data_IF_882956870292
#
_entry.id   IF_882956870292
#
_cell.length_a   1.000
_cell.length_b   1.000
_cell.length_c   1.000
_cell.angle_alpha   90.00
_cell.angle_beta   90.00
_cell.angle_gamma   90.00
#
_symmetry.space_group_name_H-M   'P 1'
#
loop_
_entity.id
_entity.type
_entity.pdbx_description
1 polymer ?
#
# COMPACT_ATOMS: atom_id res chain seq x y z
N UNK A 1 -26.92 20.00 119.07
CA UNK A 1 -27.26 19.51 117.81
C UNK A 1 -28.39 20.68 117.14
N UNK A 2 -27.52 21.98 116.81
CA UNK A 2 -28.36 22.91 116.39
C UNK A 2 -28.82 22.53 114.58
N UNK A 3 -30.20 22.39 114.08
CA UNK A 3 -31.30 21.87 113.21
C UNK A 3 -30.41 23.25 112.53
N UNK A 4 -29.65 23.22 111.50
CA UNK A 4 -29.68 24.41 110.53
C UNK A 4 -31.63 24.46 110.09
N UNK A 5 -31.74 25.07 110.36
CA UNK A 5 -33.05 25.46 109.46
C UNK A 5 -32.83 26.02 108.26
N UNK A 6 -33.24 25.05 106.97
CA UNK A 6 -33.10 25.43 105.96
C UNK A 6 -34.56 26.39 105.56
N UNK A 7 -34.40 27.43 105.69
CA UNK A 7 -35.48 28.04 105.64
C UNK A 7 -35.54 28.35 103.42
N UNK A 8 -37.25 27.71 103.74
CA UNK A 8 -37.59 27.12 102.69
C UNK A 8 -37.52 28.87 101.82
N UNK A 9 -36.69 28.47 100.10
CA UNK A 9 -36.56 29.92 99.30
C UNK A 9 -38.03 30.63 99.64
N UNK A 10 -37.89 32.13 99.80
CA UNK A 10 -38.90 33.13 99.52
C UNK A 10 -39.24 33.02 98.06
N UNK A 11 -40.69 32.69 97.86
CA UNK A 11 -41.46 32.58 96.43
C UNK A 11 -41.13 33.81 95.11
N UNK A 12 -40.37 34.68 95.74
CA UNK A 12 -40.23 35.63 94.89
C UNK A 12 -38.87 35.18 94.42
N UNK A 13 -37.87 34.90 95.34
CA UNK A 13 -36.52 34.01 95.13
C UNK A 13 -36.51 32.82 93.66
N UNK A 14 -37.36 32.62 94.23
CA UNK A 14 -38.06 31.31 93.25
C UNK A 14 -38.81 31.66 91.57
N UNK A 15 -39.30 32.80 91.65
CA UNK A 15 -39.56 33.24 90.54
C UNK A 15 -38.89 33.65 90.07
N UNK A 16 -38.17 34.92 90.60
CA UNK A 16 -37.05 35.57 90.09
C UNK A 16 -36.06 34.67 89.31
N UNK A 17 -35.85 33.76 90.06
CA UNK A 17 -34.63 32.78 89.23
C UNK A 17 -34.84 31.73 88.39
N UNK A 18 -36.72 31.19 88.15
CA UNK A 18 -37.41 31.02 86.81
C UNK A 18 -37.17 32.19 85.77
N UNK A 19 -37.24 32.99 85.94
CA UNK A 19 -37.44 33.91 85.27
C UNK A 19 -36.28 34.59 84.23
N UNK A 20 -35.43 34.20 85.70
CA UNK A 20 -33.52 34.41 84.56
C UNK A 20 -32.94 33.37 83.98
N UNK A 21 -33.83 32.09 84.39
CA UNK A 21 -33.18 30.73 83.59
C UNK A 21 -34.09 30.90 82.44
N UNK A 22 -35.54 31.13 82.54
CA UNK A 22 -35.39 31.51 80.83
C UNK A 22 -35.48 32.56 80.01
N UNK A 23 -34.79 33.93 80.76
CA UNK A 23 -34.57 34.57 79.76
C UNK A 23 -32.90 34.57 79.18
N UNK A 24 -32.00 33.74 79.85
CA UNK A 24 -31.31 32.83 79.47
C UNK A 24 -31.15 32.07 78.43
N UNK A 25 -31.98 31.19 78.59
CA UNK A 25 -32.37 29.98 77.99
C UNK A 25 -32.79 30.26 76.78
N UNK A 26 -33.86 31.48 76.64
CA UNK A 26 -33.79 32.55 75.30
C UNK A 26 -32.75 32.71 74.82
N UNK A 27 -32.02 33.57 75.21
CA UNK A 27 -30.87 34.30 74.72
C UNK A 27 -29.78 33.17 74.56
N UNK A 28 -29.63 32.10 74.87
CA UNK A 28 -29.28 30.77 74.29
C UNK A 28 -29.26 30.34 73.02
N UNK A 29 -31.04 29.94 73.45
CA UNK A 29 -31.90 29.73 71.95
C UNK A 29 -31.26 30.49 70.76
N UNK A 30 -31.71 32.33 70.73
CA UNK A 30 -31.47 32.80 69.33
C UNK A 30 -30.33 33.14 69.45
N UNK A 31 -29.25 32.78 69.95
CA UNK A 31 -27.57 32.56 69.30
C UNK A 31 -27.27 31.78 68.81
N UNK A 32 -27.83 30.40 69.11
CA UNK A 32 -27.94 29.01 68.40
C UNK A 32 -28.84 29.04 67.02
N UNK A 33 -29.48 29.90 67.13
CA UNK A 33 -30.88 29.93 66.10
C UNK A 33 -29.53 31.25 65.17
N UNK A 34 -29.62 31.90 65.27
CA UNK A 34 -28.88 32.79 64.67
C UNK A 34 -27.19 32.13 64.41
N UNK A 35 -26.34 31.07 65.09
CA UNK A 35 -25.41 30.24 64.31
C UNK A 35 -26.09 29.69 63.25
N UNK A 36 -27.43 28.54 63.33
CA UNK A 36 -27.18 27.74 62.73
C UNK A 36 -27.84 28.41 61.44
N UNK A 37 -28.27 29.35 61.36
CA UNK A 37 -28.77 30.89 60.25
C UNK A 37 -27.38 30.84 59.33
N UNK A 38 -26.30 30.96 60.44
CA UNK A 38 -25.33 31.24 59.93
C UNK A 38 -24.47 30.13 58.59
N UNK A 39 -24.68 29.55 59.61
CA UNK A 39 -24.22 28.02 59.07
C UNK A 39 -24.86 27.65 57.79
N UNK A 40 -26.37 28.02 57.92
CA UNK A 40 -26.99 27.57 56.82
C UNK A 40 -26.89 28.36 55.29
N UNK A 41 -26.81 29.42 55.36
CA UNK A 41 -26.48 30.49 54.48
C UNK A 41 -25.22 30.59 53.93
N UNK A 42 -24.23 29.73 54.62
CA UNK A 42 -22.66 29.37 54.58
C UNK A 42 -23.17 28.51 53.38
N UNK A 43 -23.58 27.22 53.88
CA UNK A 43 -23.57 25.25 53.10
C UNK A 43 -24.61 26.33 51.89
N UNK A 44 -25.57 27.27 51.85
CA UNK A 44 -26.20 27.57 50.83
C UNK A 44 -25.10 28.20 49.34
N UNK A 45 -24.14 29.36 50.73
CA UNK A 45 -23.32 29.82 49.43
C UNK A 45 -22.40 28.87 48.73
N UNK A 46 -21.91 28.29 49.57
CA UNK A 46 -21.02 27.46 49.30
C UNK A 46 -21.53 26.01 48.04
N UNK A 47 -22.90 25.38 47.98
CA UNK A 47 -23.19 24.72 47.14
C UNK A 47 -23.87 25.78 46.05
N UNK A 48 -23.64 26.65 45.99
CA UNK A 48 -24.16 28.09 44.80
C UNK A 48 -22.72 27.99 44.19
N UNK A 49 -21.87 28.20 44.86
CA UNK A 49 -20.44 28.23 44.07
C UNK A 49 -20.16 26.85 43.51
N UNK A 50 -20.15 25.69 44.12
CA UNK A 50 -20.16 24.40 43.21
C UNK A 50 -21.35 23.74 42.18
N UNK A 51 -22.19 24.95 42.47
CA UNK A 51 -23.17 24.21 40.95
C UNK A 51 -22.74 25.43 40.14
N UNK A 52 -22.35 26.77 40.19
CA UNK A 52 -21.70 27.15 38.92
C UNK A 52 -20.30 26.69 38.47
N UNK A 53 -19.76 26.63 39.46
CA UNK A 53 -18.28 25.79 38.90
C UNK A 53 -18.64 24.44 37.99
N UNK A 54 -19.56 23.41 38.55
CA UNK A 54 -20.09 22.04 37.46
C UNK A 54 -20.31 22.56 36.25
N UNK A 55 -21.35 24.14 36.24
CA UNK A 55 -22.17 24.57 35.39
C UNK A 55 -20.96 24.70 34.06
N UNK A 56 -20.06 25.72 34.73
CA UNK A 56 -18.74 25.69 33.94
C UNK A 56 -18.01 24.62 33.74
N UNK A 57 -17.53 23.81 34.15
CA UNK A 57 -16.89 22.50 33.71
C UNK A 57 -17.75 21.75 32.76
N UNK A 58 -19.35 21.59 32.84
CA UNK A 58 -19.75 21.00 32.10
C UNK A 58 -19.98 21.90 30.26
N UNK A 59 -19.72 22.83 30.87
CA UNK A 59 -19.79 23.66 29.40
C UNK A 59 -18.56 24.21 28.49
N UNK A 60 -17.27 24.10 29.72
CA UNK A 60 -16.15 23.59 28.59
C UNK A 60 -16.19 22.08 28.29
N UNK A 61 -16.17 21.49 29.03
CA UNK A 61 -16.45 19.98 28.26
C UNK A 61 -17.30 19.73 27.22
N UNK A 62 -18.73 19.88 27.03
CA UNK A 62 -19.65 20.19 25.93
C UNK A 62 -18.67 21.36 24.84
N UNK A 63 -18.34 22.11 24.88
CA UNK A 63 -17.17 22.42 23.85
C UNK A 63 -15.96 21.94 23.35
N UNK A 64 -15.57 21.02 24.09
CA UNK A 64 -14.20 20.31 24.04
C UNK A 64 -14.87 18.97 22.76
N UNK A 65 -16.16 18.41 23.13
CA UNK A 65 -16.75 17.48 22.81
C UNK A 65 -16.96 18.05 21.33
N UNK A 66 -17.75 19.31 21.36
CA UNK A 66 -18.30 19.78 19.74
C UNK A 66 -17.33 20.04 19.24
N UNK A 67 -15.62 20.64 19.39
CA UNK A 67 -14.34 20.24 18.45
C UNK A 67 -14.29 19.42 17.99
N UNK A 68 -14.02 18.35 18.92
CA UNK A 68 -13.49 16.75 18.54
C UNK A 68 -14.62 16.37 17.53
N UNK A 69 -15.51 16.30 17.69
CA UNK A 69 -16.96 16.20 16.50
C UNK A 69 -16.51 16.72 15.45
N UNK A 70 -16.22 17.88 15.27
CA UNK A 70 -16.37 18.45 14.32
C UNK A 70 -14.69 18.39 13.64
N UNK A 71 -13.81 18.18 14.40
CA UNK A 71 -12.18 17.69 13.41
C UNK A 71 -12.42 16.29 13.50
N UNK A 72 -13.49 15.31 13.72
CA UNK A 72 -13.58 13.97 13.37
C UNK A 72 -14.44 13.87 12.12
N UNK A 73 -15.36 14.56 12.16
CA UNK A 73 -16.19 15.05 10.83
C UNK A 73 -15.43 15.44 9.45
N UNK A 74 -14.26 16.37 9.77
CA UNK A 74 -13.41 17.23 8.98
C UNK A 74 -13.05 15.57 8.15
N UNK A 75 -12.23 14.84 9.32
CA UNK A 75 -11.07 14.03 8.84
C UNK A 75 -12.20 12.97 7.88
N UNK A 76 -12.99 12.58 8.02
CA UNK A 76 -14.21 11.59 7.59
C UNK A 76 -14.13 11.98 6.26
N UNK A 77 -14.80 13.33 6.03
CA UNK A 77 -15.15 14.50 4.90
C UNK A 77 -13.78 14.26 4.01
N UNK A 78 -12.65 14.66 4.67
CA UNK A 78 -11.42 14.07 3.73
C UNK A 78 -10.83 12.92 2.90
N UNK A 79 -11.34 11.56 4.15
CA UNK A 79 -11.50 10.27 3.63
C UNK A 79 -11.99 9.84 2.55
N UNK A 80 -13.03 10.41 2.72
CA UNK A 80 -14.34 10.15 1.37
C UNK A 80 -13.87 10.87 0.02
N UNK A 81 -13.31 12.29 0.02
CA UNK A 81 -12.52 12.86 -1.00
C UNK A 81 -11.66 11.88 -1.68
N UNK A 82 -10.79 11.88 -0.71
CA UNK A 82 -9.96 10.65 -0.96
C UNK A 82 -9.75 9.59 -2.11
N UNK A 83 -11.09 8.73 -0.99
CA UNK A 83 -11.43 7.56 -1.39
C UNK A 83 -11.93 7.57 -2.99
N UNK A 84 -12.92 8.98 -3.11
CA UNK A 84 -12.92 9.29 -4.58
C UNK A 84 -12.32 9.21 -5.53
N UNK A 85 -11.00 9.81 -5.51
CA UNK A 85 -10.14 10.18 -6.14
C UNK A 85 -9.22 8.67 -6.47
N UNK A 86 -9.01 7.63 -5.33
CA UNK A 86 -8.67 6.17 -5.99
C UNK A 86 -9.90 5.51 -7.01
N UNK A 87 -10.83 5.79 -6.47
CA UNK A 87 -12.25 5.65 -7.33
C UNK A 87 -11.97 5.67 -9.03
N UNK A 88 -11.78 6.90 -9.41
CA UNK A 88 -11.64 7.87 -10.42
C UNK A 88 -10.40 6.52 -11.17
N UNK A 89 -8.99 7.01 -10.03
CA UNK A 89 -7.86 6.14 -11.02
C UNK A 89 -7.94 5.12 -11.24
N UNK A 90 -8.59 4.48 -10.63
CA UNK A 90 -9.45 3.08 -10.80
C UNK A 90 -9.73 3.42 -12.32
N UNK A 91 -10.73 3.74 -12.48
CA UNK A 91 -11.57 4.20 -13.81
C UNK A 91 -10.28 4.11 -14.91
N UNK A 92 -9.26 4.61 -14.61
CA UNK A 92 -8.73 5.09 -15.70
C UNK A 92 -7.56 4.18 -15.94
N UNK A 93 -7.21 3.50 -14.78
CA UNK A 93 -6.34 2.17 -15.17
C UNK A 93 -6.90 1.33 -16.06
N UNK A 94 -8.41 0.94 -15.77
CA UNK A 94 -9.26 0.25 -16.69
C UNK A 94 -9.57 0.59 -17.60
N UNK A 95 -9.61 1.86 -18.03
CA UNK A 95 -9.65 2.69 -19.36
C UNK A 95 -7.87 2.35 -20.43
N UNK A 96 -7.27 2.17 -19.86
CA UNK A 96 -5.35 1.85 -19.57
C UNK A 96 -5.34 0.33 -20.62
N UNK A 97 -5.86 -0.30 -19.39
CA UNK A 97 -6.04 -1.53 -19.60
C UNK A 97 -6.77 -1.98 -20.87
N UNK A 98 -7.88 -1.30 -21.12
CA UNK A 98 -8.73 -1.54 -22.64
C UNK A 98 -8.02 -1.04 -23.83
N UNK A 99 -7.09 -0.07 -23.54
CA UNK A 99 -6.55 0.42 -24.92
C UNK A 99 -5.29 -0.38 -25.14
N UNK A 100 -4.31 -0.95 -23.58
CA UNK A 100 -3.19 -1.90 -24.48
C UNK A 100 -3.98 -3.70 -24.74
N UNK A 101 -5.41 -3.49 -24.29
CA UNK A 101 -5.76 -4.68 -25.07
C UNK A 101 -5.68 -4.45 -26.73
N UNK A 102 -6.63 -3.26 -26.74
CA UNK A 102 -6.56 -3.33 -28.04
C UNK A 102 -5.55 -3.22 -29.36
N UNK A 103 -4.64 -2.56 -27.95
CA UNK A 103 -3.38 -2.28 -29.18
C UNK A 103 -2.50 -3.45 -29.43
N UNK A 104 -2.57 -4.44 -28.59
CA UNK A 104 -2.08 -5.84 -28.30
C UNK A 104 -2.57 -6.69 -29.71
N UNK A 105 -3.95 -6.42 -29.98
CA UNK A 105 -5.15 -7.17 -30.30
C UNK A 105 -4.46 -6.38 -32.35
N UNK A 106 -4.18 -5.07 -32.42
CA UNK A 106 -3.67 -4.50 -33.52
C UNK A 106 -2.62 -4.58 -33.83
N UNK A 107 -1.53 -5.22 -32.84
CA UNK A 107 -0.25 -5.62 -33.23
C UNK A 107 0.08 -6.85 -33.33
N UNK A 108 -0.86 -7.82 -33.17
CA UNK A 108 -1.11 -9.31 -33.09
C UNK A 108 -2.05 -9.64 -35.26
N UNK A 109 -2.92 -8.45 -35.17
CA UNK A 109 -3.04 -8.77 -35.94
C UNK A 109 -2.17 -8.24 -37.87
N UNK A 110 -1.56 -7.18 -37.54
CA UNK A 110 -0.63 -6.30 -38.15
C UNK A 110 1.06 -7.66 -38.57
N UNK A 111 0.89 -8.31 -36.94
CA UNK A 111 2.16 -9.67 -37.40
C UNK A 111 1.62 -10.30 -38.00
N UNK A 112 0.18 -10.80 -38.02
CA UNK A 112 -0.04 -12.01 -39.04
C UNK A 112 -0.42 -12.15 -40.49
N UNK A 113 -0.41 -10.19 -40.71
CA UNK A 113 -0.33 -9.97 -41.89
C UNK A 113 0.77 -9.82 -42.80
N UNK A 114 1.64 -9.43 -41.66
CA UNK A 114 3.24 -9.54 -42.39
C UNK A 114 4.04 -10.84 -42.71
N UNK A 115 3.69 -11.63 -42.24
CA UNK A 115 4.11 -13.11 -41.88
C UNK A 115 3.63 -13.83 -43.47
N UNK A 116 2.15 -13.53 -43.62
CA UNK A 116 1.69 -13.90 -44.62
C UNK A 116 2.16 -13.55 -45.94
N UNK A 117 2.58 -12.34 -45.87
CA UNK A 117 3.60 -11.53 -46.91
C UNK A 117 4.69 -11.53 -47.34
N UNK A 118 5.51 -12.35 -46.04
CA UNK A 118 6.43 -13.33 -45.72
C UNK A 118 6.44 -14.19 -46.51
N UNK A 119 5.47 -15.53 -46.48
CA UNK A 119 5.19 -16.60 -46.75
C UNK A 119 5.18 -16.41 -48.50
N UNK A 120 4.79 -15.17 -48.66
CA UNK A 120 4.23 -15.41 -50.15
C UNK A 120 5.37 -14.53 -50.69
N UNK A 121 6.13 -13.62 -50.29
CA UNK A 121 7.76 -13.65 -50.79
C UNK A 121 8.59 -14.70 -50.95
N UNK A 122 8.50 -15.41 -49.85
CA UNK A 122 9.25 -17.44 -49.53
C UNK A 122 9.00 -17.74 -51.05
N UNK A 123 7.11 -17.95 -51.23
CA UNK A 123 6.96 -19.03 -52.31
C UNK A 123 7.61 -18.57 -53.10
N UNK A 124 7.54 -16.90 -53.55
CA UNK A 124 7.64 -16.16 -54.92
C UNK A 124 9.41 -16.29 -55.35
N UNK A 125 10.15 -16.34 -53.66
CA UNK A 125 11.60 -16.64 -54.20
C UNK A 125 12.01 -18.51 -54.64
N UNK A 126 11.33 -19.44 -53.81
CA UNK A 126 11.32 -20.88 -54.61
C UNK A 126 10.44 -20.96 -55.85
N UNK A 127 9.67 -20.31 -56.14
CA UNK A 127 9.73 -20.42 -57.52
C UNK A 127 10.63 -19.74 -58.45
N UNK A 128 11.01 -18.86 -58.05
CA UNK A 128 11.98 -18.14 -58.97
C UNK A 128 13.27 -18.96 -58.83
N UNK A 129 13.75 -19.53 -57.82
CA UNK A 129 14.79 -20.59 -57.67
C UNK A 129 14.66 -21.84 -58.72
N UNK A 130 13.64 -22.41 -58.20
CA UNK A 130 13.26 -23.41 -59.22
C UNK A 130 13.32 -23.28 -60.98
N UNK A 131 12.99 -21.95 -61.41
CA UNK A 131 13.24 -21.82 -62.28
C UNK A 131 14.50 -21.66 -63.36
N UNK A 132 15.77 -20.59 -62.08
CA UNK A 132 16.72 -20.44 -62.23
C UNK A 132 17.43 -22.17 -62.31
N UNK A 133 17.23 -23.11 -61.22
CA UNK A 133 17.73 -24.23 -61.28
C UNK A 133 17.72 -25.41 -62.58
N UNK A 134 16.38 -24.87 -62.91
CA UNK A 134 15.98 -25.32 -64.52
C UNK A 134 16.44 -25.02 -65.86
N UNK A 135 17.07 -24.04 -65.73
CA UNK A 135 17.37 -23.18 -67.29
C UNK A 135 18.76 -22.67 -67.47
N UNK A 136 20.14 -23.00 -66.53
CA UNK A 136 21.13 -22.99 -66.51
C UNK A 136 22.31 -23.71 -65.96
N UNK A 137 23.00 -24.25 -66.78
CA UNK A 137 24.40 -25.22 -65.87
C UNK A 137 25.48 -24.34 -65.68
N UNK A 138 25.13 -22.45 -66.13
CA UNK A 138 26.54 -21.96 -64.95
C UNK A 138 25.53 -21.92 -63.79
N UNK A 139 24.70 -22.04 -63.21
CA UNK A 139 23.83 -21.98 -61.83
C UNK A 139 24.46 -22.45 -60.75
N UNK A 140 24.92 -23.87 -61.13
CA UNK A 140 26.02 -23.98 -60.03
C UNK A 140 27.11 -22.89 -59.27
N UNK A 141 27.80 -22.29 -60.28
CA UNK A 141 28.91 -21.10 -59.59
C UNK A 141 28.23 -20.01 -58.73
N UNK A 142 26.94 -19.26 -59.15
CA UNK A 142 25.79 -19.12 -58.81
C UNK A 142 24.95 -19.40 -57.58
N UNK A 143 25.08 -20.75 -57.41
CA UNK A 143 24.24 -21.41 -56.20
C UNK A 143 25.42 -21.34 -54.84
N UNK A 144 27.07 -21.74 -55.32
CA UNK A 144 28.15 -21.82 -54.64
C UNK A 144 28.06 -20.35 -54.25
N UNK A 145 28.46 -19.18 -54.80
CA UNK A 145 27.91 -18.18 -54.14
C UNK A 145 27.12 -17.28 -53.47
N UNK A 146 25.66 -17.69 -53.67
CA UNK A 146 24.52 -17.66 -52.65
C UNK A 146 24.50 -18.26 -51.63
N UNK A 147 24.84 -19.73 -51.56
CA UNK A 147 25.58 -20.48 -50.30
C UNK A 147 26.89 -20.18 -49.46
N UNK A 148 27.65 -19.53 -49.89
CA UNK A 148 28.72 -18.69 -49.59
C UNK A 148 28.13 -17.89 -49.11
N UNK A 149 27.33 -16.65 -49.49
CA UNK A 149 26.85 -15.50 -49.47
C UNK A 149 25.52 -15.84 -47.80
N UNK A 150 25.00 -16.73 -47.76
CA UNK A 150 24.20 -17.52 -46.38
C UNK A 150 24.85 -17.59 -45.40
N UNK A 151 26.12 -18.44 -45.29
CA UNK A 151 26.99 -18.98 -44.61
C UNK A 151 27.67 -17.75 -44.18
N UNK A 152 27.73 -16.28 -44.61
CA UNK A 152 28.17 -15.14 -43.95
C UNK A 152 27.53 -14.61 -43.84
N UNK A 153 25.94 -14.01 -44.06
CA UNK A 153 24.86 -13.85 -43.62
C UNK A 153 24.57 -14.32 -42.13
N UNK A 154 24.56 -15.45 -41.98
CA UNK A 154 24.61 -16.45 -40.80
C UNK A 154 25.73 -16.42 -39.62
N UNK A 155 27.46 -16.02 -39.90
CA UNK A 155 27.83 -15.53 -39.20
C UNK A 155 27.65 -14.07 -38.50
N UNK A 156 27.58 -13.40 -40.08
CA UNK A 156 27.41 -11.78 -39.33
C UNK A 156 25.82 -11.45 -38.11
N UNK A 157 25.06 -12.26 -38.60
CA UNK A 157 23.46 -12.61 -37.37
C UNK A 157 24.25 -13.01 -36.36
N UNK A 158 25.13 -13.92 -36.22
CA UNK A 158 25.90 -14.87 -35.02
C UNK A 158 26.58 -13.48 -34.07
N UNK A 159 27.71 -12.69 -34.89
CA UNK A 159 28.46 -11.75 -34.76
C UNK A 159 27.33 -10.65 -34.02
N UNK A 160 26.04 -10.29 -34.78
CA UNK A 160 24.84 -9.11 -34.12
C UNK A 160 24.53 -10.14 -32.89
N UNK A 161 24.55 -10.98 -32.40
CA UNK A 161 23.30 -11.32 -31.30
C UNK A 161 24.62 -11.51 -30.27
N UNK A 162 25.97 -11.44 -30.63
CA UNK A 162 26.62 -11.51 -29.64
C UNK A 162 26.89 -10.06 -29.23
N UNK A 163 27.28 -8.87 -30.08
CA UNK A 163 27.14 -7.79 -29.91
C UNK A 163 25.91 -7.02 -29.26
N UNK A 164 24.96 -7.53 -29.23
CA UNK A 164 23.65 -6.85 -28.87
C UNK A 164 23.78 -7.55 -27.42
N UNK A 165 23.99 -9.21 -27.20
CA UNK A 165 24.80 -9.47 -25.99
C UNK A 165 25.62 -9.10 -25.21
N UNK A 166 26.28 -8.19 -25.61
CA UNK A 166 27.41 -7.43 -24.82
C UNK A 166 27.34 -6.33 -24.92
N UNK A 167 26.20 -5.43 -25.55
CA UNK A 167 25.69 -4.16 -25.29
C UNK A 167 24.91 -4.33 -23.86
N UNK A 168 23.85 -5.18 -23.48
CA UNK A 168 22.93 -5.47 -22.59
C UNK A 168 24.20 -5.77 -21.11
N UNK A 169 24.66 -6.33 -21.51
CA UNK A 169 25.82 -6.53 -20.32
C UNK A 169 26.41 -5.44 -19.27
N UNK A 170 26.82 -4.85 -20.89
CA UNK A 170 27.26 -3.71 -20.73
C UNK A 170 26.59 -2.35 -20.00
N UNK A 171 25.30 -2.09 -20.43
CA UNK A 171 24.16 -1.63 -19.86
C UNK A 171 23.80 -2.03 -18.87
N UNK A 172 23.54 -2.96 -18.07
CA UNK A 172 23.48 -3.49 -16.86
C UNK A 172 24.33 -3.13 -16.20
N UNK A 173 26.22 -3.45 -16.66
CA UNK A 173 26.90 -2.74 -15.70
C UNK A 173 27.16 -1.29 -15.09
N UNK A 174 26.39 -0.49 -16.32
CA UNK A 174 26.30 0.87 -16.32
C UNK A 174 25.01 0.91 -15.34
N UNK A 175 24.08 0.45 -15.40
CA UNK A 175 22.86 0.98 -14.34
C UNK A 175 22.93 0.38 -13.28
N UNK A 176 24.10 -0.23 -13.22
CA UNK A 176 24.45 -1.22 -11.63
C UNK A 176 25.22 0.37 -11.17
N UNK A 177 26.41 0.73 -11.82
CA UNK A 177 27.07 1.66 -11.56
C UNK A 177 26.13 2.75 -10.91
N UNK A 178 25.11 3.47 -11.96
CA UNK A 178 24.17 4.54 -11.27
C UNK A 178 23.61 3.86 -10.32
N UNK A 179 23.37 3.10 -9.71
CA UNK A 179 22.99 2.95 -8.65
C UNK A 179 23.41 2.50 -7.59
N UNK A 180 24.65 2.43 -7.53
CA UNK A 180 25.43 2.55 -6.80
C UNK A 180 26.13 4.03 -6.17
N UNK A 181 26.21 5.00 -7.79
CA UNK A 181 26.22 6.41 -7.13
C UNK A 181 25.34 7.03 -6.44
N UNK A 182 23.98 6.71 -6.68
CA UNK A 182 22.39 6.60 -6.70
C UNK A 182 22.70 6.29 -5.09
N UNK A 183 23.34 5.69 -4.30
CA UNK A 183 22.83 4.85 -2.75
C UNK A 183 24.16 4.97 -2.49
N UNK A 184 25.39 5.94 -2.29
CA UNK A 184 26.37 6.15 -1.72
C UNK A 184 25.91 7.50 -1.05
N UNK A 185 25.60 7.20 0.76
CA UNK A 185 24.83 8.36 1.12
C UNK A 185 26.09 9.39 1.76
N UNK A 186 26.03 10.71 0.45
CA UNK A 186 26.58 11.27 0.81
C UNK A 186 26.09 12.56 1.21
N UNK A 187 26.33 13.78 2.22
CA UNK A 187 25.80 14.87 2.36
C UNK A 187 26.15 15.58 1.25
N UNK A 188 25.39 16.44 0.35
CA UNK A 188 25.85 17.21 -0.99
C UNK A 188 26.91 18.22 -0.53
N UNK A 189 28.22 17.72 -0.74
CA UNK A 189 29.32 18.65 -1.36
C UNK A 189 29.43 18.81 -2.59
N UNK A 190 28.65 20.40 -2.91
CA UNK A 190 29.23 20.34 -4.27
C UNK A 190 30.43 19.98 -4.87
N UNK A 191 30.70 18.91 -5.63
CA UNK A 191 32.02 18.61 -5.97
C UNK A 191 33.14 20.21 -6.53
N UNK A 192 34.00 20.64 -6.07
CA UNK A 192 34.56 21.51 -6.60
C UNK A 192 34.55 21.43 -8.09
N UNK A 193 33.97 23.12 -8.34
CA UNK A 193 34.23 23.55 -10.11
C UNK A 193 35.19 23.36 -10.47
N UNK A 194 36.33 22.84 -10.31
CA UNK A 194 37.72 22.47 -11.13
C UNK A 194 37.68 21.06 -11.12
N UNK A 195 37.47 20.31 -10.42
CA UNK A 195 36.77 18.62 -10.45
C UNK A 195 35.76 18.27 -11.63
N UNK A 196 34.72 19.40 -11.77
CA UNK A 196 33.59 19.37 -13.11
C UNK A 196 34.66 19.79 -14.44
N UNK A 197 35.39 20.77 -14.08
CA UNK A 197 35.79 21.41 -15.41
C UNK A 197 37.29 19.94 -15.91
N UNK A 198 37.62 19.69 -14.92
CA UNK A 198 39.21 18.84 -15.43
C UNK A 198 38.00 17.66 -15.92
N UNK A 199 37.18 16.87 -15.36
CA UNK A 199 36.36 15.58 -15.91
C UNK A 199 35.48 16.44 -17.59
N UNK A 200 35.12 17.45 -17.60
CA UNK A 200 34.65 17.96 -18.92
C UNK A 200 36.01 17.98 -19.67
N UNK A 201 37.20 18.24 -19.53
CA UNK A 201 38.60 18.68 -20.36
C UNK A 201 38.59 16.97 -20.93
N UNK A 202 38.95 16.10 -19.48
CA UNK A 202 38.99 14.57 -20.29
C UNK A 202 38.22 13.97 -21.07
N UNK A 203 37.18 14.34 -20.77
CA UNK A 203 35.73 13.73 -21.82
C UNK A 203 36.04 14.53 -23.24
N UNK A 204 35.93 15.77 -23.30
CA UNK A 204 36.31 16.27 -24.45
C UNK A 204 37.53 15.51 -25.29
N UNK A 205 38.61 15.65 -24.59
CA UNK A 205 39.93 15.18 -25.45
C UNK A 205 39.51 13.71 -25.72
N UNK A 206 38.75 12.86 -25.10
CA UNK A 206 38.44 11.40 -25.57
C UNK A 206 37.21 11.28 -26.33
N UNK A 207 36.84 12.22 -26.70
CA UNK A 207 35.55 12.29 -28.02
C UNK A 207 36.51 12.80 -29.19
N UNK A 208 37.75 13.58 -28.91
CA UNK A 208 38.40 14.42 -29.40
C UNK A 208 39.28 13.08 -30.20
N UNK A 209 39.89 11.77 -29.44
CA UNK A 209 40.63 10.68 -29.76
C UNK A 209 39.59 9.97 -30.51
N UNK A 210 38.72 9.39 -30.12
CA UNK A 210 37.58 8.79 -30.74
C UNK A 210 37.33 8.96 -31.94
N UNK A 211 37.24 10.47 -32.25
CA UNK A 211 36.55 11.28 -33.86
C UNK A 211 38.39 10.58 -34.76
N UNK A 212 39.80 10.90 -34.31
CA UNK A 212 40.85 10.47 -34.84
C UNK A 212 40.77 9.14 -35.28
N UNK A 213 40.07 8.18 -34.54
CA UNK A 213 40.34 6.75 -34.40
C UNK A 213 39.14 6.02 -35.69
N UNK A 214 38.06 7.28 -35.32
CA UNK A 214 37.17 6.82 -36.43
C UNK A 214 37.33 7.37 -38.32
N UNK A 215 38.18 8.04 -37.97
CA UNK A 215 38.69 9.12 -39.50
C UNK A 215 39.63 7.79 -39.90
N UNK A 216 40.52 6.92 -38.96
CA UNK A 216 42.11 5.83 -39.67
C UNK A 216 41.02 5.08 -40.55
N UNK A 217 39.93 4.67 -40.25
CA UNK A 217 39.78 3.22 -40.92
C UNK A 217 38.89 3.59 -42.39
N UNK A 218 39.18 4.76 -42.91
CA UNK A 218 38.37 5.22 -44.33
C UNK A 218 39.46 5.39 -45.12
N UNK A 219 40.37 4.30 -45.13
CA UNK A 219 40.83 4.47 -47.02
C UNK A 219 41.94 3.15 -47.21
N UNK A 220 41.22 2.00 -47.74
CA UNK A 220 41.84 1.36 -48.34
C UNK A 220 40.92 1.02 -49.71
N UNK A 221 41.79 1.10 -50.92
CA UNK A 221 41.06 1.56 -52.22
C UNK A 221 41.21 0.08 -52.88
N UNK A 222 39.98 -0.31 -52.80
CA UNK A 222 39.70 -1.33 -53.74
C UNK A 222 39.59 -0.91 -55.17
N UNK A 223 40.09 -0.87 -56.20
CA UNK A 223 40.40 -0.54 -57.28
C UNK A 223 39.61 -2.40 -58.12
N UNK A 224 38.52 -2.23 -58.78
CA UNK A 224 38.57 -3.20 -59.72
C UNK A 224 37.38 -2.19 -60.69
N UNK A 225 36.80 -2.80 -61.77
CA UNK A 225 36.75 -1.60 -63.29
C UNK A 225 35.96 -1.39 -63.89
N UNK A 226 34.91 -1.11 -64.31
CA UNK A 226 34.33 -0.03 -65.10
C UNK A 226 33.92 -0.77 -66.48
N UNK A 227 32.96 -1.60 -66.49
CA UNK A 227 32.03 -1.80 -67.95
C UNK A 227 30.89 -1.76 -67.86
N UNK A 228 30.35 -0.36 -69.26
CA UNK A 228 29.48 -0.02 -70.02
C UNK A 228 28.11 -0.65 -70.06
N UNK A 229 27.15 -0.54 -70.19
CA UNK A 229 25.90 -0.51 -71.60
C UNK A 229 24.58 -0.88 -70.86
N UNK A 230 23.44 -0.59 -71.16
CA UNK A 230 22.79 0.29 -71.82
C UNK A 230 21.42 0.12 -71.70
N UNK A 231 20.86 1.53 -72.10
CA UNK A 231 18.95 1.49 -72.38
C UNK A 231 18.06 1.35 -71.65
N UNK A 232 17.06 1.58 -71.51
CA UNK A 232 16.46 2.42 -71.92
C UNK A 232 14.89 3.05 -71.69
N UNK A 233 14.48 4.44 -71.38
CA UNK A 233 13.61 4.75 -71.07
C UNK A 233 11.80 3.98 -70.85
N UNK A 234 10.93 5.20 -70.71
CA UNK A 234 9.71 5.28 -70.54
C UNK A 234 8.88 4.18 -70.20
N UNK A 235 7.99 4.65 -69.04
CA UNK A 235 6.20 5.29 -69.52
C UNK A 235 5.47 5.19 -68.14
N UNK A 236 5.05 6.24 -67.98
CA UNK A 236 4.07 6.77 -67.11
C UNK A 236 2.96 6.62 -67.95
N UNK A 237 1.51 6.51 -67.47
CA UNK A 237 0.61 6.79 -66.28
C UNK A 237 -0.97 5.61 -66.39
N UNK A 238 -1.43 5.03 -65.64
CA UNK A 238 -2.72 6.01 -65.25
C UNK A 238 -3.87 4.61 -64.38
N UNK A 239 -3.96 5.87 -63.27
CA UNK A 239 -5.73 5.15 -62.67
C UNK A 239 -6.99 5.03 -63.63
N UNK A 240 -7.66 4.09 -63.24
CA UNK A 240 -8.94 4.61 -63.03
C UNK A 240 -9.94 4.16 -61.98
N UNK A 241 -10.54 4.68 -60.96
CA UNK A 241 -12.13 4.51 -60.04
C UNK A 241 -12.54 4.33 -61.30
N UNK A 242 -13.86 3.19 -61.11
CA UNK A 242 -14.96 3.35 -59.79
C UNK A 242 -15.42 2.11 -59.61
N UNK A 243 -16.74 1.92 -58.59
CA UNK A 243 -18.24 2.24 -58.69
C UNK A 243 -18.52 2.01 -57.62
N UNK A 244 -19.40 2.93 -57.33
CA UNK A 244 -20.80 3.17 -56.18
C UNK A 244 -22.00 1.75 -56.09
N UNK A 245 -22.41 1.59 -55.26
CA UNK A 245 -23.53 0.90 -55.33
C UNK A 245 -23.68 -0.18 -53.76
N UNK A 246 -24.48 0.01 -52.68
CA UNK A 246 -25.88 0.79 -52.74
C UNK A 246 -25.76 -0.44 -51.24
N UNK A 247 -26.81 0.45 -50.09
CA UNK A 247 -28.19 -0.15 -49.88
C UNK A 247 -28.79 -1.14 -48.74
N UNK A 248 -29.44 -0.46 -47.81
CA UNK A 248 -29.78 -1.21 -46.85
C UNK A 248 -29.23 -1.39 -45.57
N UNK A 249 -29.52 -0.68 -44.58
CA UNK A 249 -31.01 -0.09 -43.53
C UNK A 249 -31.55 -1.59 -43.11
N UNK A 250 -31.66 -1.84 -41.84
CA UNK A 250 -33.16 -2.07 -40.86
C UNK A 250 -32.12 -2.80 -39.68
N UNK A 251 -32.82 -1.49 -38.47
CA UNK A 251 -33.69 -1.75 -37.74
C UNK A 251 -34.93 -2.13 -36.91
N UNK A 252 -34.72 -2.59 -35.86
CA UNK A 252 -35.62 -2.53 -35.23
C UNK A 252 -35.40 -4.01 -34.76
N UNK A 253 -35.68 -4.70 -33.22
CA UNK A 253 -36.18 -4.26 -31.87
C UNK A 253 -36.35 -4.84 -30.94
N UNK A 254 -36.63 -4.68 -29.53
CA UNK A 254 -36.53 -4.73 -27.85
C UNK A 254 -36.71 -6.54 -28.50
N UNK A 255 -36.10 -6.67 -27.46
CA UNK A 255 -36.72 -8.19 -26.52
C UNK A 255 -35.88 -8.05 -24.86
N UNK A 256 -36.94 -7.48 -23.83
CA UNK A 256 -36.83 -7.76 -22.59
C UNK A 256 -37.88 -9.08 -22.27
N UNK A 257 -37.60 -9.77 -21.78
CA UNK A 257 -39.00 -10.41 -20.60
C UNK A 257 -38.71 -10.33 -19.29
N UNK A 258 -40.03 -10.07 -18.46
CA UNK A 258 -40.00 -10.07 -17.24
C UNK A 258 -40.42 -11.19 -17.08
N UNK A 259 -40.69 -11.63 -15.26
CA UNK A 259 -41.66 -12.23 -14.09
C UNK A 259 -40.64 -13.04 -13.44
N UNK A 260 -40.32 -13.26 -12.53
CA UNK A 260 -40.77 -13.07 -11.02
C UNK A 260 -41.58 -14.59 -11.07
N UNK A 261 -41.27 -15.44 -10.16
CA UNK A 261 -41.75 -15.60 -8.82
C UNK A 261 -41.37 -17.32 -8.29
N UNK A 262 -41.16 -16.90 -6.86
CA UNK A 262 -41.83 -18.30 -5.92
C UNK A 262 -40.83 -19.06 -5.27
N UNK A 263 -41.05 -19.08 -3.93
CA UNK A 263 -40.86 -20.11 -3.03
C UNK A 263 -39.53 -20.64 -2.10
N UNK A 264 -39.44 -19.39 -1.48
CA UNK A 264 -39.02 -20.02 0.33
C UNK A 264 -38.66 -21.99 0.28
N UNK A 265 -37.94 -22.04 0.30
CA UNK A 265 -37.32 -23.30 1.40
C UNK A 265 -36.58 -22.96 1.92
N UNK A 266 -36.20 -23.39 3.34
CA UNK A 266 -35.72 -23.44 4.46
C UNK A 266 -34.88 -24.69 4.45
N UNK A 267 -33.32 -24.72 4.27
CA UNK A 267 -32.31 -25.89 4.63
C UNK A 267 -31.09 -25.58 4.89
N UNK A 268 -31.02 -24.85 5.93
CA UNK A 268 -29.35 -24.91 6.11
C UNK A 268 -28.68 -26.12 5.54
N UNK A 269 -27.69 -25.73 4.88
CA UNK A 269 -26.24 -26.58 5.24
C UNK A 269 -25.04 -25.93 6.07
N UNK A 270 -24.52 -26.31 6.80
CA UNK A 270 -23.35 -26.20 7.35
C UNK A 270 -22.24 -25.75 6.04
N UNK A 271 -21.98 -24.55 5.52
CA UNK A 271 -20.53 -24.23 4.90
C UNK A 271 -19.79 -23.95 5.67
N UNK A 272 -18.79 -24.60 6.37
CA UNK A 272 -17.13 -24.06 6.22
C UNK A 272 -17.32 -23.59 5.32
N UNK A 273 -17.75 -22.34 5.01
CA UNK A 273 -16.83 -21.21 4.11
C UNK A 273 -15.25 -20.28 4.37
N UNK A 274 -14.16 -21.72 4.64
CA UNK A 274 -13.00 -21.04 4.72
C UNK A 274 -12.41 -19.97 3.32
N UNK A 275 -12.59 -18.60 3.87
CA UNK A 275 -12.68 -17.87 2.87
C UNK A 275 -11.30 -17.84 2.04
N UNK A 276 -11.74 -17.57 0.64
CA UNK A 276 -10.95 -17.37 -0.51
C UNK A 276 -9.65 -16.94 0.03
N UNK A 277 -8.46 -17.34 0.08
CA UNK A 277 -7.19 -16.42 0.33
C UNK A 277 -7.14 -15.45 -0.49
N UNK A 278 -6.62 -14.45 -0.32
CA UNK A 278 -6.21 -13.44 -0.92
C UNK A 278 -4.69 -13.87 -1.25
N UNK A 279 -4.05 -13.02 -2.64
CA UNK A 279 -2.71 -13.42 -2.89
C UNK A 279 -1.57 -13.07 -1.95
N UNK A 280 -0.85 -13.54 -1.72
CA UNK A 280 0.18 -13.90 -0.70
C UNK A 280 1.15 -12.06 -0.38
N UNK A 281 0.69 -12.27 1.02
CA UNK A 281 1.23 -11.00 1.93
C UNK A 281 0.35 -10.78 3.03
N UNK A 282 0.17 -11.54 4.01
CA UNK A 282 -0.78 -11.31 5.20
C UNK A 282 0.10 -10.50 5.89
N UNK A 283 -0.71 -9.00 6.10
CA UNK A 283 -0.02 -8.33 6.80
C UNK A 283 -0.74 -8.35 8.25
N UNK A 284 0.16 -8.43 9.29
CA UNK A 284 0.07 -8.76 10.71
C UNK A 284 -0.94 -8.06 11.18
N UNK A 285 -1.31 -6.28 10.93
CA UNK A 285 -2.08 -5.68 11.22
C UNK A 285 -3.80 -5.75 10.59
N UNK A 286 -3.83 -6.84 9.50
CA UNK A 286 -5.15 -7.19 9.09
C UNK A 286 -5.63 -8.40 9.67
N UNK A 287 -4.53 -9.85 10.25
CA UNK A 287 -5.00 -10.42 11.38
C UNK A 287 -4.96 -10.12 12.72
N UNK A 288 -4.76 -9.01 13.20
CA UNK A 288 -4.92 -8.13 14.22
C UNK A 288 -6.18 -7.98 14.54
N UNK A 289 -6.70 -7.26 13.26
CA UNK A 289 -8.30 -6.43 13.31
C UNK A 289 -9.27 -7.64 13.31
N UNK A 290 -9.18 -8.96 12.76
CA UNK A 290 -10.08 -10.14 12.84
C UNK A 290 -9.91 -10.48 14.23
N UNK A 291 -8.56 -10.68 15.16
CA UNK A 291 -8.81 -11.29 15.97
C UNK A 291 -9.11 -10.15 17.41
N UNK A 292 -8.91 -8.84 17.09
CA UNK A 292 -9.46 -7.45 18.02
C UNK A 292 -11.18 -7.58 17.73
N UNK A 293 -11.78 -7.87 16.63
CA UNK A 293 -13.16 -7.99 16.79
C UNK A 293 -13.82 -9.31 17.36
N UNK A 294 -13.05 -10.27 16.86
CA UNK A 294 -13.46 -11.95 17.74
C UNK A 294 -13.30 -11.73 19.14
N UNK A 295 -12.39 -11.51 19.95
CA UNK A 295 -12.03 -10.85 21.12
C UNK A 295 -13.09 -10.04 21.50
N UNK A 296 -13.86 -8.94 21.07
CA UNK A 296 -15.15 -8.17 20.87
C UNK A 296 -16.24 -9.09 21.56
N UNK A 297 -16.72 -9.77 20.21
CA UNK A 297 -17.62 -10.43 19.70
C UNK A 297 -17.61 -11.39 21.19
N UNK A 298 -16.80 -12.17 21.51
CA UNK A 298 -16.65 -13.59 22.12
C UNK A 298 -15.42 -13.36 22.97
N UNK A 299 -15.45 -12.73 24.01
CA UNK A 299 -14.30 -12.61 25.16
C UNK A 299 -13.94 -14.12 25.25
N UNK A 300 -12.40 -14.36 25.37
CA UNK A 300 -11.82 -15.86 25.36
C UNK A 300 -11.51 -15.89 27.00
N UNK A 301 -11.87 -17.77 27.65
CA UNK A 301 -12.09 -17.77 28.72
C UNK A 301 -10.21 -18.07 29.22
N UNK A 302 -9.27 -18.15 28.60
CA UNK A 302 -8.05 -17.82 28.60
C UNK A 302 -7.20 -16.73 27.17
N UNK A 303 -6.71 -15.50 28.39
CA UNK A 303 -6.14 -14.41 27.42
C UNK A 303 -4.69 -14.96 26.35
N UNK A 304 -4.30 -15.79 27.61
CA UNK A 304 -3.01 -16.96 26.94
C UNK A 304 -3.28 -17.70 26.17
N UNK A 305 -4.84 -18.19 25.96
CA UNK A 305 -4.81 -19.56 25.11
C UNK A 305 -5.19 -18.94 23.41
N UNK A 306 -6.13 -17.71 23.86
CA UNK A 306 -6.30 -16.65 22.58
C UNK A 306 -4.88 -15.93 21.94
N UNK A 307 -4.27 -15.26 22.98
CA UNK A 307 -2.78 -14.81 21.96
C UNK A 307 -2.16 -16.29 21.59
N UNK A 308 -1.84 -17.07 21.90
CA UNK A 308 -1.41 -18.39 21.18
C UNK A 308 -1.99 -18.66 20.25
N UNK A 309 -3.68 -18.44 19.75
CA UNK A 309 -4.63 -18.63 18.73
C UNK A 309 -3.80 -17.45 17.76
N UNK A 310 -3.69 -16.72 18.16
CA UNK A 310 -3.38 -15.44 17.34
C UNK A 310 -1.79 -15.54 16.45
N UNK A 311 -0.72 -16.07 17.49
CA UNK A 311 0.25 -15.58 16.84
C UNK A 311 0.64 -17.48 16.09
N UNK A 312 -0.41 -18.16 16.55
CA UNK A 312 -0.26 -19.55 15.24
C UNK A 312 -0.91 -18.89 14.12
N UNK A 313 -2.35 -18.29 13.99
CA UNK A 313 -2.90 -17.87 12.83
C UNK A 313 -1.44 -16.95 11.99
N UNK A 314 -0.57 -16.92 12.32
CA UNK A 314 0.53 -16.16 11.29
C UNK A 314 1.23 -16.56 10.43
N UNK A 315 0.79 -16.81 9.03
CA UNK A 315 1.47 -17.67 8.35
C UNK A 315 2.74 -17.74 7.33
N UNK A 316 3.02 -16.15 7.84
CA UNK A 316 4.92 -16.54 7.81
C UNK A 316 5.81 -17.11 8.88
N UNK A 317 6.78 -18.00 9.00
CA UNK A 317 6.71 -18.70 10.22
C UNK A 317 8.35 -17.34 10.55
N UNK A 318 8.73 -16.87 9.80
CA UNK A 318 9.68 -16.03 9.90
C UNK A 318 9.47 -14.73 10.62
N UNK A 319 8.04 -14.41 10.16
CA UNK A 319 7.14 -12.81 10.88
C UNK A 319 6.71 -13.77 12.49
N UNK A 320 6.25 -14.79 12.62
CA UNK A 320 5.71 -15.40 13.53
C UNK A 320 7.07 -15.34 14.56
N UNK A 321 8.50 -16.19 14.52
CA UNK A 321 9.42 -15.80 15.12
C UNK A 321 9.85 -14.23 14.90
N UNK A 322 9.79 -13.35 14.38
CA UNK A 322 10.41 -11.89 15.09
C UNK A 322 9.19 -11.28 16.17
N UNK A 323 8.02 -11.51 15.58
CA UNK A 323 6.89 -11.04 16.68
C UNK A 323 7.19 -12.06 18.20
N UNK A 324 7.73 -13.24 18.25
CA UNK A 324 7.86 -14.16 19.36
C UNK A 324 8.88 -13.55 19.89
N UNK A 325 10.36 -13.11 19.50
CA UNK A 325 11.49 -12.76 19.78
C UNK A 325 11.48 -11.42 20.42
N UNK A 326 10.31 -10.55 19.53
CA UNK A 326 10.00 -9.03 20.15
C UNK A 326 9.71 -9.03 21.44
N UNK A 327 8.38 -9.96 21.14
CA UNK A 327 7.61 -9.61 22.68
C UNK A 327 8.60 -10.42 23.87
N UNK A 328 9.54 -10.86 23.68
CA UNK A 328 10.33 -11.33 24.81
C UNK A 328 11.22 -9.68 25.58
N UNK A 329 11.80 -8.80 24.18
CA UNK A 329 12.26 -8.01 24.71
C UNK A 329 11.22 -6.94 25.36
N UNK A 330 9.92 -6.59 24.23
CA UNK A 330 8.89 -5.45 24.95
C UNK A 330 8.61 -6.13 26.36
N UNK A 331 8.39 -7.04 26.83
CA UNK A 331 7.35 -7.71 27.85
C UNK A 331 8.04 -8.91 28.33
N UNK A 332 9.20 -8.57 29.12
CA UNK A 332 10.25 -9.60 29.99
C UNK A 332 9.38 -10.53 31.12
N UNK A 333 8.97 -9.73 31.53
CA UNK A 333 8.29 -10.32 33.01
C UNK A 333 6.98 -10.97 32.65
N UNK A 334 6.35 -11.40 31.35
CA UNK A 334 5.67 -11.68 31.15
C UNK A 334 5.77 -12.94 30.08
N UNK A 335 6.83 -12.58 29.40
CA UNK A 335 7.43 -13.75 28.11
C UNK A 335 8.73 -14.31 28.28
N UNK A 336 8.86 -15.07 28.18
CA UNK A 336 10.28 -15.82 28.44
C UNK A 336 10.63 -16.79 27.52
N UNK A 337 12.00 -16.55 27.05
CA UNK A 337 12.70 -17.42 26.25
C UNK A 337 12.27 -18.98 26.78
N UNK A 338 11.57 -19.65 25.60
CA UNK A 338 11.70 -21.10 25.69
C UNK A 338 12.99 -21.75 25.75
N UNK A 339 13.36 -22.28 26.97
CA UNK A 339 15.29 -23.23 27.15
C UNK A 339 14.69 -24.57 26.48
N UNK A 340 13.44 -25.11 26.05
CA UNK A 340 13.04 -26.39 25.40
C UNK A 340 13.03 -26.45 24.24
N UNK A 341 13.91 -26.49 23.00
CA UNK A 341 13.58 -26.97 21.43
C UNK A 341 12.86 -28.00 21.17
N UNK A 342 13.72 -28.79 22.30
CA UNK A 342 13.12 -30.86 22.07
C UNK A 342 11.61 -30.45 21.76
N UNK A 343 10.40 -30.23 21.87
CA UNK A 343 9.18 -30.61 21.89
C UNK A 343 8.22 -30.54 20.71
N UNK A 344 7.41 -31.08 20.57
CA UNK A 344 6.63 -31.38 19.51
C UNK A 344 5.68 -30.34 19.00
N UNK A 345 6.25 -29.13 19.15
CA UNK A 345 5.56 -27.72 18.23
C UNK A 345 6.72 -26.72 18.67
N UNK A 346 7.70 -27.08 17.06
CA UNK A 346 8.61 -26.06 16.64
C UNK A 346 8.32 -24.94 16.22
N UNK A 347 6.94 -24.33 16.54
CA UNK A 347 6.76 -22.87 16.23
C UNK A 347 6.59 -22.02 17.81
N UNK A 348 6.80 -22.53 18.94
CA UNK A 348 7.08 -21.98 20.34
C UNK A 348 7.94 -21.86 20.79
N UNK A 349 8.76 -20.71 20.59
CA UNK A 349 9.96 -20.56 21.04
C UNK A 349 10.11 -19.37 22.32
N UNK A 350 9.14 -19.09 22.85
CA UNK A 350 8.38 -18.47 23.81
C UNK A 350 7.67 -19.16 25.02
N UNK A 351 7.99 -18.96 26.08
CA UNK A 351 6.85 -18.65 27.33
C UNK A 351 6.00 -17.93 27.41
N UNK A 352 4.69 -17.73 27.98
CA UNK A 352 3.47 -17.01 27.77
C UNK A 352 3.14 -17.22 29.59
N UNK A 353 3.26 -16.11 30.52
CA UNK A 353 2.78 -16.09 31.51
C UNK A 353 1.29 -15.67 31.91
N UNK A 354 0.16 -16.19 32.69
CA UNK A 354 -0.91 -16.53 33.00
C UNK A 354 -1.27 -14.59 33.07
N UNK A 355 -0.39 -13.71 33.54
CA UNK A 355 -0.29 -12.48 33.89
C UNK A 355 -0.75 -11.77 32.83
N UNK A 356 -0.16 -12.25 31.45
CA UNK A 356 -0.23 -11.53 29.99
C UNK A 356 -1.89 -11.63 29.38
N UNK A 357 -2.25 -10.13 30.04
CA UNK A 357 -3.87 -10.03 29.40
C UNK A 357 -3.52 -9.75 27.59
N UNK A 358 -4.76 -9.81 26.96
CA UNK A 358 -4.95 -8.93 25.79
C UNK A 358 -4.65 -7.88 25.42
N UNK A 359 -4.79 -7.30 26.88
CA UNK A 359 -4.53 -5.56 26.40
C UNK A 359 -3.32 -4.86 26.29
N UNK A 360 -2.54 -5.99 27.24
CA UNK A 360 -1.30 -5.60 26.97
C UNK A 360 -0.33 -6.29 26.44
N UNK A 361 -0.67 -7.51 25.44
CA UNK A 361 -0.24 -7.99 24.40
C UNK A 361 -0.33 -7.06 23.28
N UNK A 362 -1.80 -6.75 23.23
CA UNK A 362 -1.70 -5.07 21.58
C UNK A 362 -1.05 -4.62 21.73
N UNK A 363 -0.78 -3.81 22.79
CA UNK A 363 0.00 -3.11 23.22
C UNK A 363 1.10 -3.09 22.61
N UNK A 364 1.65 -4.17 23.03
CA UNK A 364 3.26 -4.88 23.09
C UNK A 364 3.44 -4.45 21.22
N UNK A 365 2.28 -5.60 20.81
CA UNK A 365 2.50 -5.55 19.06
C UNK A 365 2.50 -4.57 18.65
N UNK A 366 2.11 -3.11 19.18
CA UNK A 366 1.81 -1.80 18.11
C UNK A 366 3.51 -1.25 17.80
N UNK A 367 4.15 -1.96 19.10
CA UNK A 367 5.67 -1.08 19.18
C UNK A 367 6.70 -2.41 19.15
N UNK A 368 6.43 -3.82 17.76
CA UNK A 368 6.90 -4.04 17.38
C UNK A 368 7.81 -3.40 16.28
N UNK A 369 8.90 -3.51 15.68
CA UNK A 369 9.62 -3.03 14.62
C UNK A 369 9.13 -4.02 13.16
N UNK A 370 8.60 -3.35 12.27
CA UNK A 370 8.06 -4.08 10.88
C UNK A 370 9.72 -4.52 10.69
N UNK A 371 9.70 -5.67 10.32
CA UNK A 371 11.03 -6.43 9.82
C UNK A 371 11.44 -5.76 8.38
N UNK A 372 12.73 -5.26 8.52
CA UNK A 372 13.51 -4.51 7.30
C UNK A 372 13.43 -5.53 5.79
#
# INVERSE_FOLDING_TARGET
MDAFDTAKPDRFQQSLGSAWASFLSSQHCSREVGALRRTLDDHIHQANVSIASLQQDSSQRHDLVTAAVAESQSKIEQTATSLAEIGSLRDRISTLQREVGQDREHALRRFAELSDKLGAQQNGLEGVRSIVSQTSPDSRNVEEQYRVALEKVELLQGELKELRAEKVASERRLAALEHRIATIPQPRQELPEEAVRVLGQILSRQDGLVRLLDNQDGDVPTQSPTQHMLHASMLEPRAPTPVRTGSHRNRIEDTRPSTAAKMRTEHAPQTNAEPAMPPHGQDIRSLYLIFRDRYKASPPKSDVGFIWEFIEGIESPDMSIHVQESLVAILPDYVTRSRDTRRKKAQRRINISKGLTWRKFREALVKIPTPS
#
